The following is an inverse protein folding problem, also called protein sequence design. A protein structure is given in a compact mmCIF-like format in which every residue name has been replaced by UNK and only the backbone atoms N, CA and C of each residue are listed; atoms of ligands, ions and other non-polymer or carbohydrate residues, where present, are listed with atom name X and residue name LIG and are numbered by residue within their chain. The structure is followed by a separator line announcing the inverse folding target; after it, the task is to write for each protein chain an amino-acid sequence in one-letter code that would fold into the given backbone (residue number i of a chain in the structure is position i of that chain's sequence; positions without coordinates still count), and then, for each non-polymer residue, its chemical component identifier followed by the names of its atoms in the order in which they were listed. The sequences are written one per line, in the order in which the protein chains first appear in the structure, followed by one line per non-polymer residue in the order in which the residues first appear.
data_IF_800748939475
#
_entry.id   IF_800748939475
#
_cell.length_a   1.000
_cell.length_b   1.000
_cell.length_c   1.000
_cell.angle_alpha   90.00
_cell.angle_beta   90.00
_cell.angle_gamma   90.00
#
_symmetry.space_group_name_H-M   'P 1'
#
loop_
_entity.id
_entity.type
_entity.pdbx_description
1 polymer ?
#
# COMPACT_ATOMS: atom_id res chain seq x y z
N UNK A 1 25.17 17.11 4.18
CA UNK A 1 24.42 17.36 3.09
C UNK A 1 22.92 15.87 3.51
N UNK A 2 22.07 16.35 4.65
CA UNK A 2 21.03 15.60 5.09
C UNK A 2 19.88 16.38 4.10
N UNK A 3 19.25 14.91 3.07
CA UNK A 3 18.03 15.67 2.30
C UNK A 3 16.81 15.02 3.40
N UNK A 4 16.32 15.94 3.96
CA UNK A 4 15.10 15.59 4.83
C UNK A 4 14.14 15.43 3.79
N UNK A 5 14.35 14.19 3.58
CA UNK A 5 12.49 13.69 2.72
C UNK A 5 11.71 13.69 3.31
N UNK A 6 10.70 14.94 3.45
CA UNK A 6 9.61 15.26 3.34
C UNK A 6 8.72 13.97 2.68
N UNK A 7 8.43 13.13 3.19
CA UNK A 7 7.55 12.13 2.60
C UNK A 7 6.33 12.11 2.03
N UNK A 8 5.60 13.62 3.00
CA UNK A 8 4.41 13.58 3.37
C UNK A 8 3.83 14.93 2.14
N UNK A 9 4.17 15.06 1.35
CA UNK A 9 4.14 16.32 0.42
C UNK A 9 3.56 15.98 -1.66
N UNK A 10 3.75 14.62 -1.38
CA UNK A 10 3.91 14.72 -3.18
C UNK A 10 2.42 13.78 -3.31
N UNK A 11 1.71 14.50 -4.17
CA UNK A 11 0.01 13.50 -4.79
C UNK A 11 0.68 12.63 -5.94
N UNK A 12 2.06 13.44 -6.90
CA UNK A 12 2.14 12.85 -8.13
C UNK A 12 2.73 11.36 -8.33
N UNK A 13 2.83 10.70 -7.24
CA UNK A 13 3.78 9.35 -7.51
C UNK A 13 2.56 8.52 -7.25
N UNK A 14 1.54 8.51 -6.35
CA UNK A 14 0.25 7.78 -6.89
C UNK A 14 -0.44 7.68 -8.46
N UNK A 15 -0.36 8.86 -8.87
CA UNK A 15 -0.22 8.57 -10.49
C UNK A 15 0.79 7.53 -11.34
N UNK A 16 2.03 8.03 -10.59
CA UNK A 16 3.40 7.37 -11.42
C UNK A 16 3.24 6.01 -11.61
N UNK A 17 2.66 5.58 -10.46
CA UNK A 17 2.33 4.03 -10.17
C UNK A 17 1.60 3.48 -10.57
N UNK A 18 0.07 4.27 -10.75
CA UNK A 18 -0.98 3.48 -12.06
C UNK A 18 -0.94 3.79 -13.12
N UNK A 19 0.03 4.84 -13.89
CA UNK A 19 0.17 4.74 -14.91
C UNK A 19 1.47 3.78 -15.28
N UNK A 20 2.20 3.51 -14.54
CA UNK A 20 3.51 2.61 -14.90
C UNK A 20 2.55 0.65 -14.75
N UNK A 21 1.68 0.95 -14.16
CA UNK A 21 0.59 -0.27 -14.10
C UNK A 21 0.20 -0.36 -15.12
N UNK A 22 -0.83 0.46 -15.48
CA UNK A 22 -1.30 0.75 -17.20
C UNK A 22 0.01 0.36 -18.51
N UNK A 23 0.38 1.14 -18.26
CA UNK A 23 1.70 1.26 -19.57
C UNK A 23 2.49 -0.34 -19.31
N UNK A 24 2.51 -0.90 -18.42
CA UNK A 24 2.53 -2.27 -18.29
C UNK A 24 1.87 -3.56 -19.20
N UNK A 25 0.19 -2.96 -18.96
CA UNK A 25 -1.07 -4.23 -19.08
C UNK A 25 -0.76 -3.88 -21.07
N UNK A 26 -0.51 -2.68 -21.34
CA UNK A 26 -0.05 -2.52 -23.06
C UNK A 26 1.18 -3.37 -23.54
N UNK A 27 1.61 -4.00 -22.73
CA UNK A 27 2.83 -4.69 -23.51
C UNK A 27 2.48 -5.75 -24.66
N UNK A 28 2.98 -5.53 -25.64
CA UNK A 28 2.67 -6.87 -27.32
C UNK A 28 2.48 -7.71 -26.75
N UNK A 29 3.19 -8.50 -25.71
CA UNK A 29 3.49 -9.65 -25.60
C UNK A 29 3.29 -9.93 -24.26
N UNK A 30 2.91 -9.25 -23.30
CA UNK A 30 2.18 -9.33 -21.97
C UNK A 30 1.13 -10.06 -21.75
N UNK A 31 0.82 -10.85 -21.43
CA UNK A 31 -0.49 -11.60 -20.49
C UNK A 31 -1.48 -10.31 -19.50
N UNK A 32 -2.49 -9.76 -19.43
CA UNK A 32 -3.55 -9.16 -19.22
C UNK A 32 -5.00 -9.41 -18.88
N UNK A 33 -5.16 -9.38 -17.85
CA UNK A 33 -6.56 -9.99 -17.31
C UNK A 33 -7.07 -8.97 -16.62
N UNK A 34 -8.77 -8.14 -16.97
CA UNK A 34 -9.23 -7.51 -15.96
C UNK A 34 -9.72 -7.64 -15.03
N UNK A 35 -8.86 -7.87 -13.61
CA UNK A 35 -8.95 -8.08 -12.32
C UNK A 35 -8.94 -6.79 -11.84
N UNK A 36 -10.71 -6.43 -11.03
CA UNK A 36 -10.90 -5.50 -10.30
C UNK A 36 -10.09 -5.55 -9.42
N UNK A 37 -9.67 -4.32 -9.33
CA UNK A 37 -8.38 -3.70 -8.54
C UNK A 37 -9.13 -2.45 -7.95
N UNK A 38 -8.73 -2.39 -6.33
CA UNK A 38 -9.50 -0.99 -5.64
C UNK A 38 -8.04 -0.71 -5.09
N UNK A 39 -7.89 0.17 -5.34
CA UNK A 39 -6.36 0.77 -3.90
C UNK A 39 -6.83 1.66 -2.87
N UNK A 40 -6.67 1.18 -1.57
CA UNK A 40 -6.14 2.29 -0.84
C UNK A 40 -5.54 3.57 -0.64
N UNK A 41 -5.40 4.70 -0.27
CA UNK A 41 -4.93 5.56 0.10
C UNK A 41 -3.56 5.90 0.34
N UNK A 42 -2.66 6.28 -0.30
CA UNK A 42 -1.17 6.61 -0.45
C UNK A 42 -0.51 6.59 1.38
N UNK A 43 0.19 5.31 1.63
CA UNK A 43 0.86 5.23 2.92
C UNK A 43 0.15 4.24 4.06
N UNK A 44 1.22 3.16 4.53
CA UNK A 44 0.48 2.63 6.04
C UNK A 44 0.27 3.26 7.24
N UNK A 45 -1.05 3.24 7.16
CA UNK A 45 -2.02 3.20 8.51
C UNK A 45 -2.69 2.54 9.04
N UNK A 46 -3.16 2.72 10.24
CA UNK A 46 -4.23 1.67 10.67
C UNK A 46 -5.73 1.81 9.80
N UNK A 47 -5.73 2.81 9.14
CA UNK A 47 -7.15 3.08 8.39
C UNK A 47 -6.70 2.06 7.26
N UNK A 48 -5.70 2.17 6.82
CA UNK A 48 -5.40 1.13 5.31
C UNK A 48 -5.37 -0.57 5.56
N UNK A 49 -4.85 -0.67 7.32
CA UNK A 49 -5.03 -1.97 7.95
C UNK A 49 -6.57 -2.60 8.11
N UNK A 50 -7.05 -1.38 8.57
CA UNK A 50 -8.76 -1.52 8.88
C UNK A 50 -10.02 -1.90 7.28
N UNK A 51 -9.15 -0.97 6.29
CA UNK A 51 -9.50 -1.19 5.00
C UNK A 51 -9.33 -2.71 4.34
N UNK A 52 -8.39 -3.09 4.45
CA UNK A 52 -7.31 -4.16 3.59
C UNK A 52 -8.42 -5.38 4.44
N UNK A 53 -8.82 -5.25 5.76
CA UNK A 53 -9.09 -6.34 6.49
C UNK A 53 -10.19 -6.63 6.56
N UNK A 54 -10.79 -5.05 6.07
CA UNK A 54 -12.82 -5.61 5.54
C UNK A 54 -13.19 -5.97 4.52
N UNK A 55 -12.24 -5.59 3.20
CA UNK A 55 -12.57 -5.85 2.00
C UNK A 55 -11.77 -7.39 1.81
N UNK A 56 -11.43 -8.16 2.80
CA UNK A 56 -11.34 -9.43 2.73
C UNK A 56 -12.09 -10.25 3.85
N UNK A 57 -12.92 -10.02 4.36
CA UNK A 57 -13.51 -10.28 4.92
C UNK A 57 -13.04 -10.89 6.50
N UNK A 58 -12.31 -10.70 6.52
CA UNK A 58 -11.28 -11.21 8.08
C UNK A 58 -12.27 -11.04 8.97
N UNK A 59 -11.76 -12.45 10.10
CA UNK A 59 -12.85 -12.17 11.37
C UNK A 59 -11.97 -11.44 12.24
N UNK A 60 -12.58 -10.86 13.25
CA UNK A 60 -12.04 -10.03 14.16
C UNK A 60 -10.38 -9.90 14.95
N UNK A 61 -10.48 -11.17 15.67
CA UNK A 61 -8.83 -11.36 15.43
C UNK A 61 -7.79 -11.38 14.78
N UNK A 62 -7.90 -11.35 13.26
CA UNK A 62 -7.07 -11.37 12.50
C UNK A 62 -6.93 -9.56 12.08
N UNK A 63 -7.73 -8.76 12.44
CA UNK A 63 -7.83 -7.48 12.52
C UNK A 63 -6.85 -7.21 13.67
N UNK A 64 -7.12 -7.27 14.55
CA UNK A 64 -6.51 -7.50 16.26
C UNK A 64 -4.95 -7.75 15.95
N UNK A 65 -4.88 -8.87 15.38
CA UNK A 65 -3.50 -9.02 14.94
C UNK A 65 -2.43 -8.43 14.49
N UNK A 66 -3.34 -8.19 12.98
CA UNK A 66 -3.05 -7.13 12.02
C UNK A 66 -2.25 -5.51 12.99
N UNK A 67 -3.37 -4.61 13.96
CA UNK A 67 -2.91 -4.00 14.35
C UNK A 67 -2.17 -3.59 14.92
N UNK A 68 -2.05 -4.94 15.89
CA UNK A 68 -1.06 -5.23 16.84
C UNK A 68 0.75 -5.21 16.01
N UNK A 69 0.95 -6.10 15.01
CA UNK A 69 1.65 -6.24 14.53
C UNK A 69 2.11 -4.60 13.68
N UNK A 70 1.37 -3.95 13.33
CA UNK A 70 1.63 -2.40 12.60
C UNK A 70 2.02 -1.75 14.01
N UNK A 71 1.51 -1.92 14.55
CA UNK A 71 2.06 -0.82 16.30
C UNK A 71 3.74 -1.19 16.37
N UNK A 72 4.04 -2.44 16.30
CA UNK A 72 5.00 -3.34 16.51
C UNK A 72 6.09 -2.56 16.00
N UNK A 73 5.76 -2.86 14.52
CA UNK A 73 6.97 -2.73 13.49
C UNK A 73 6.96 -0.93 13.23
N UNK A 74 5.38 0.35 13.92
CA UNK A 74 6.40 1.55 13.96
C UNK A 74 7.51 2.03 15.40
N UNK A 75 7.56 0.93 15.78
CA UNK A 75 8.70 0.83 17.28
C UNK A 75 9.59 0.30 16.58
N UNK A 76 10.09 -0.36 15.72
CA UNK A 76 11.59 -1.39 15.06
C UNK A 76 12.09 -0.11 14.32
N UNK A 77 13.09 -0.48 14.42
CA UNK A 77 14.05 0.53 13.87
C UNK A 77 14.46 -1.05 12.56
N UNK A 78 14.57 -0.28 11.39
CA UNK A 78 15.05 -1.03 9.76
C UNK A 78 16.78 -1.41 9.90
N UNK A 79 16.49 -3.05 9.78
CA UNK A 79 18.25 -3.33 9.51
C UNK A 79 19.12 -2.70 8.42
N UNK A 80 19.72 -2.03 8.52
CA UNK A 80 20.73 -1.73 8.08
C UNK A 80 21.67 -2.90 7.15
#
# INVERSE_FOLDING_TARGET
MNQDTDLQSRPETDIEAREAAAKAADYEHGWSSDIETEFAEKGLTEDTVRFISGKKGEPEWMLDWRLEAYRRWLKMEEPT
#
